data_IF_496501435250
#
_entry.id   IF_496501435250
#
_cell.length_a   1.000
_cell.length_b   1.000
_cell.length_c   1.000
_cell.angle_alpha   90.00
_cell.angle_beta   90.00
_cell.angle_gamma   90.00
#
_symmetry.space_group_name_H-M   'P 1'
#
loop_
_entity.id
_entity.type
_entity.pdbx_description
1 polymer ?
#
# COMPACT_ATOMS: atom_id res chain seq x y z
N UNK A 1 -44.55 10.70 -31.72
CA UNK A 1 -43.40 10.41 -31.32
C UNK A 1 -43.24 9.50 -29.85
N UNK A 2 -43.15 8.65 -29.42
CA UNK A 2 -43.40 8.10 -27.93
C UNK A 2 -42.57 8.77 -26.65
N UNK A 3 -43.18 8.70 -25.78
CA UNK A 3 -42.87 9.37 -24.63
C UNK A 3 -41.66 8.50 -23.77
N UNK A 4 -41.53 6.87 -24.56
CA UNK A 4 -40.46 6.16 -24.03
C UNK A 4 -39.04 6.94 -24.80
N UNK A 5 -39.08 7.14 -25.83
CA UNK A 5 -38.12 7.72 -26.80
C UNK A 5 -37.32 8.85 -25.73
N UNK A 6 -38.34 9.69 -25.18
CA UNK A 6 -37.57 10.90 -24.92
C UNK A 6 -37.31 10.65 -23.23
N UNK A 7 -37.36 9.63 -22.32
CA UNK A 7 -36.64 9.54 -21.54
C UNK A 7 -35.32 8.47 -21.53
N UNK A 8 -35.64 7.62 -22.49
CA UNK A 8 -34.29 7.05 -23.26
C UNK A 8 -32.82 8.02 -23.08
N UNK A 9 -33.54 8.89 -23.89
CA UNK A 9 -32.32 9.70 -24.99
C UNK A 9 -32.01 10.55 -23.48
N UNK A 10 -32.31 11.12 -22.25
CA UNK A 10 -32.63 11.68 -21.22
C UNK A 10 -31.62 10.85 -20.26
N UNK A 11 -31.84 9.36 -19.89
CA UNK A 11 -30.72 8.60 -19.33
C UNK A 11 -29.45 8.42 -20.10
N UNK A 12 -29.45 8.26 -20.80
CA UNK A 12 -27.68 8.01 -22.21
C UNK A 12 -27.06 9.71 -21.84
N UNK A 13 -28.16 10.91 -21.97
CA UNK A 13 -27.41 12.25 -21.33
C UNK A 13 -26.94 12.22 -20.03
N UNK A 14 -27.29 11.54 -19.08
CA UNK A 14 -27.25 12.00 -17.68
C UNK A 14 -25.53 10.98 -17.47
N UNK A 15 -26.04 10.18 -18.38
CA UNK A 15 -25.13 8.71 -17.76
C UNK A 15 -23.66 9.03 -18.51
N UNK A 16 -23.47 10.01 -19.76
CA UNK A 16 -22.15 10.94 -20.31
C UNK A 16 -21.83 12.54 -19.57
N UNK A 17 -22.91 12.59 -19.20
CA UNK A 17 -22.27 13.65 -18.06
C UNK A 17 -22.23 13.35 -16.68
N UNK A 18 -21.99 11.94 -16.09
CA UNK A 18 -20.95 11.44 -14.66
C UNK A 18 -19.88 10.96 -14.96
N UNK A 19 -19.81 11.51 -16.25
CA UNK A 19 -17.92 11.55 -16.61
C UNK A 19 -17.56 12.90 -16.96
N UNK A 20 -17.58 13.54 -15.84
CA UNK A 20 -17.33 14.63 -15.02
C UNK A 20 -15.98 13.94 -14.71
N UNK A 21 -14.66 13.94 -15.47
CA UNK A 21 -13.21 13.83 -15.39
C UNK A 21 -13.39 14.93 -14.11
N UNK A 22 -13.65 14.20 -12.70
CA UNK A 22 -12.45 15.72 -11.68
C UNK A 22 -10.91 15.30 -12.45
N UNK A 23 -10.80 16.37 -12.82
CA UNK A 23 -9.69 16.96 -12.91
C UNK A 23 -8.90 16.14 -11.37
N UNK A 24 -8.60 15.08 -11.16
CA UNK A 24 -8.63 14.76 -9.88
C UNK A 24 -7.36 15.53 -9.40
N UNK A 25 -7.61 16.11 -8.47
CA UNK A 25 -6.66 16.15 -6.95
C UNK A 25 -5.01 16.12 -7.78
N UNK A 26 -4.13 16.31 -7.72
CA UNK A 26 -2.50 15.83 -7.49
C UNK A 26 -2.24 16.07 -6.51
N UNK A 27 -1.11 14.95 -6.25
CA UNK A 27 -0.24 15.20 -5.08
C UNK A 27 0.36 16.25 -5.10
N UNK A 28 0.93 17.64 -6.00
CA UNK A 28 1.05 18.60 -6.04
C UNK A 28 -0.08 19.63 -4.89
N UNK A 29 -1.41 19.59 -5.68
CA UNK A 29 -2.11 20.16 -4.67
C UNK A 29 -2.12 20.31 -3.16
N UNK A 30 -1.81 18.88 -2.90
CA UNK A 30 -1.44 18.56 -1.37
C UNK A 30 -0.87 19.26 -0.03
N UNK A 31 0.17 19.84 -0.92
CA UNK A 31 1.56 20.14 -0.70
C UNK A 31 1.60 21.69 0.04
N UNK A 32 1.64 21.55 1.51
CA UNK A 32 1.36 22.99 2.69
C UNK A 32 1.63 24.35 1.78
N UNK A 33 0.79 25.21 1.93
CA UNK A 33 1.69 26.45 1.12
C UNK A 33 2.94 27.05 1.78
N UNK A 34 3.41 28.13 1.35
CA UNK A 34 4.30 28.83 1.87
C UNK A 34 3.89 29.42 3.37
N UNK A 35 4.81 29.45 4.24
CA UNK A 35 4.16 30.11 5.48
C UNK A 35 2.86 29.04 6.25
N UNK A 36 2.84 27.59 6.01
CA UNK A 36 1.66 27.00 6.37
C UNK A 36 2.12 27.05 8.51
N UNK A 37 3.39 26.91 8.32
CA UNK A 37 4.17 27.47 9.56
C UNK A 37 4.62 28.48 9.59
N UNK A 38 4.74 29.30 10.87
CA UNK A 38 5.10 30.74 10.80
C UNK A 38 6.97 30.61 10.63
N UNK A 39 7.63 31.15 9.60
CA UNK A 39 8.68 31.04 9.29
C UNK A 39 9.24 29.95 8.30
N UNK A 40 8.39 28.64 7.81
CA UNK A 40 8.36 27.94 6.69
C UNK A 40 8.57 28.01 5.67
N UNK A 41 9.44 27.66 4.90
CA UNK A 41 9.38 28.08 3.39
C UNK A 41 9.75 26.80 2.51
N UNK A 42 8.90 26.71 1.52
CA UNK A 42 9.54 25.62 0.37
C UNK A 42 10.65 26.26 -0.46
N UNK A 43 12.08 24.84 -0.28
CA UNK A 43 12.92 25.33 -1.12
C UNK A 43 12.57 25.53 -2.27
N UNK A 44 13.02 25.88 -3.52
CA UNK A 44 12.84 25.96 -5.01
C UNK A 44 12.45 24.40 -5.89
N UNK A 45 12.80 23.53 -5.09
CA UNK A 45 12.85 21.72 -6.43
C UNK A 45 11.48 21.21 -5.46
N UNK A 46 10.71 21.81 -6.01
CA UNK A 46 9.36 20.95 -6.20
C UNK A 46 9.68 20.04 -6.94
N UNK A 47 10.06 18.80 -6.95
CA UNK A 47 9.98 17.43 -7.64
C UNK A 47 8.64 16.89 -7.98
N UNK A 48 7.84 17.27 -8.86
CA UNK A 48 6.80 16.57 -9.32
C UNK A 48 7.18 15.74 -10.68
N UNK A 49 6.86 14.35 -10.56
CA UNK A 49 7.26 12.91 -11.08
C UNK A 49 6.01 12.18 -11.46
N UNK A 50 5.85 11.90 -12.83
CA UNK A 50 4.87 11.38 -13.74
C UNK A 50 5.36 10.51 -14.59
N UNK A 51 5.08 9.12 -14.45
CA UNK A 51 5.62 7.86 -14.78
C UNK A 51 7.20 7.46 -14.38
N UNK A 52 8.19 7.42 -15.56
CA UNK A 52 9.19 6.47 -15.47
C UNK A 52 10.50 7.43 -14.50
N UNK A 53 10.25 9.21 -14.20
CA UNK A 53 10.91 9.98 -13.36
C UNK A 53 10.85 9.13 -11.61
N UNK A 54 9.35 8.19 -11.58
CA UNK A 54 9.70 7.82 -9.87
C UNK A 54 11.24 6.81 -9.80
N UNK A 55 11.87 6.36 -10.21
CA UNK A 55 13.08 5.80 -10.40
C UNK A 55 14.29 6.81 -9.90
N UNK A 56 14.28 8.24 -9.77
CA UNK A 56 15.18 9.10 -9.42
C UNK A 56 14.58 9.42 -7.52
N UNK A 57 13.76 9.17 -7.43
CA UNK A 57 12.82 9.42 -6.33
C UNK A 57 12.92 8.28 -4.80
N UNK A 58 12.86 7.03 -5.52
CA UNK A 58 12.49 5.41 -5.24
C UNK A 58 13.58 4.97 -5.43
N UNK A 59 14.91 4.66 -4.90
CA UNK A 59 15.78 4.15 -5.77
C UNK A 59 15.25 2.52 -5.43
N UNK A 60 14.50 1.57 -6.70
CA UNK A 60 14.49 0.01 -6.47
C UNK A 60 13.56 0.11 -5.32
N UNK A 61 12.62 0.98 -5.34
CA UNK A 61 11.25 0.94 -5.16
C UNK A 61 10.08 1.17 -5.84
N UNK A 62 10.65 2.20 -6.67
CA UNK A 62 9.89 2.55 -8.17
C UNK A 62 8.40 0.99 -8.47
N UNK A 63 8.95 -0.04 -8.68
CA UNK A 63 7.95 -1.15 -9.54
C UNK A 63 7.06 -1.16 -8.67
N UNK A 64 7.55 -1.34 -7.35
CA UNK A 64 6.41 -1.64 -5.90
C UNK A 64 4.99 -0.88 -6.23
N UNK A 65 5.71 0.46 -6.26
CA UNK A 65 4.61 1.93 -6.54
C UNK A 65 3.64 1.89 -7.53
N UNK A 66 4.58 1.53 -8.97
CA UNK A 66 3.64 1.19 -10.25
C UNK A 66 2.68 -0.15 -10.12
N UNK A 67 3.39 -0.71 -9.32
CA UNK A 67 2.30 -1.77 -9.66
C UNK A 67 1.02 -1.87 -8.71
N UNK A 68 1.56 -1.02 -7.68
CA UNK A 68 -0.08 -0.31 -6.65
C UNK A 68 -0.74 0.52 -7.54
N UNK A 69 -0.30 0.99 -8.48
CA UNK A 69 -1.12 1.89 -9.11
C UNK A 69 -0.62 3.63 -9.17
N UNK A 70 0.45 3.35 -8.50
CA UNK A 70 0.79 5.35 -8.91
C UNK A 70 0.78 5.93 -10.11
N UNK A 71 0.37 6.93 -9.63
CA UNK A 71 -0.14 8.26 -10.63
C UNK A 71 1.03 9.53 -10.69
N UNK A 72 1.22 9.87 -9.27
CA UNK A 72 2.65 10.67 -9.60
C UNK A 72 2.70 11.39 -8.22
N UNK A 73 3.67 11.44 -8.03
CA UNK A 73 4.13 12.84 -6.67
C UNK A 73 5.05 13.85 -6.41
N UNK A 74 4.61 14.40 -5.25
CA UNK A 74 5.10 15.93 -5.54
C UNK A 74 5.64 15.52 -4.26
N UNK A 75 6.80 15.62 -3.89
CA UNK A 75 8.48 15.84 -3.11
C UNK A 75 8.91 17.45 -2.74
N UNK A 76 8.87 18.15 -1.93
CA UNK A 76 9.39 18.96 -1.10
C UNK A 76 9.96 19.52 0.00
N UNK A 77 11.12 19.93 0.01
CA UNK A 77 11.90 20.10 1.50
C UNK A 77 11.23 21.64 2.07
N UNK A 78 11.15 21.53 2.88
CA UNK A 78 10.33 22.77 3.66
C UNK A 78 11.55 23.51 4.49
N UNK A 79 11.97 24.42 4.28
CA UNK A 79 13.09 24.95 5.42
C UNK A 79 13.09 26.03 6.51
N UNK A 80 12.84 26.31 8.22
CA UNK A 80 13.00 27.06 8.96
C UNK A 80 14.34 28.06 9.10
N UNK A 81 14.91 29.21 9.32
CA UNK A 81 16.28 28.97 9.29
C UNK A 81 17.11 29.24 10.49
N UNK A 82 16.22 28.66 11.89
CA UNK A 82 16.25 28.00 12.89
C UNK A 82 16.05 26.86 13.54
N UNK A 83 14.73 26.28 12.68
CA UNK A 83 14.78 25.18 13.34
C UNK A 83 14.91 23.60 12.82
N UNK A 84 15.73 23.56 11.26
CA UNK A 84 15.68 22.74 10.53
C UNK A 84 15.09 22.66 9.17
N UNK A 85 15.00 21.27 8.86
CA UNK A 85 14.12 20.66 7.66
C UNK A 85 13.15 19.90 8.11
N UNK A 86 11.64 19.79 6.95
CA UNK A 86 10.89 18.91 7.23
C UNK A 86 11.00 18.12 5.42
N UNK A 87 11.12 17.13 4.94
CA UNK A 87 10.86 16.37 3.78
C UNK A 87 9.13 16.56 3.48
N UNK A 88 8.64 16.75 2.30
CA UNK A 88 7.13 16.61 2.23
C UNK A 88 7.23 15.44 1.18
N UNK A 89 6.88 14.07 1.03
CA UNK A 89 5.96 13.28 -0.63
C UNK A 89 5.14 13.13 -0.32
N UNK A 90 4.17 13.53 -1.34
CA UNK A 90 2.43 13.23 -1.81
C UNK A 90 2.58 12.11 -2.56
N UNK A 91 2.18 10.93 -2.67
CA UNK A 91 2.04 9.78 -3.70
C UNK A 91 0.67 10.28 -3.63
N UNK A 92 0.03 9.84 -5.43
CA UNK A 92 -1.31 9.61 -5.49
C UNK A 92 -1.21 8.24 -6.55
N UNK A 93 -1.97 7.81 -6.09
CA UNK A 93 -2.31 5.97 -6.17
C UNK A 93 -3.70 6.22 -7.24
N UNK A 94 -3.63 5.14 -7.96
CA UNK A 94 -4.97 4.92 -9.01
C UNK A 94 -6.14 4.74 -8.01
N UNK A 95 -6.53 4.44 -6.74
CA UNK A 95 -7.60 4.01 -5.96
C UNK A 95 -6.77 4.33 -4.04
N UNK A 96 -7.85 4.44 -3.13
CA UNK A 96 -7.78 4.42 -1.95
C UNK A 96 -7.26 3.25 -1.67
N UNK A 97 -7.40 2.05 -1.78
CA UNK A 97 -6.83 0.72 -1.74
C UNK A 97 -4.78 0.59 -1.76
N UNK A 98 -4.86 1.13 -2.89
CA UNK A 98 -3.56 1.03 -3.95
C UNK A 98 -2.53 1.74 -2.81
N UNK A 99 -3.37 3.34 -2.22
CA UNK A 99 -2.90 4.53 -1.26
C UNK A 99 -2.55 3.79 0.17
N UNK A 100 -3.54 3.10 0.41
CA UNK A 100 -3.37 2.19 1.77
C UNK A 100 -2.52 0.89 1.79
N UNK A 101 -2.55 0.47 0.73
CA UNK A 101 -1.40 -1.09 0.09
C UNK A 101 -0.08 0.21 0.59
N UNK A 102 -0.01 1.22 -0.04
CA UNK A 102 1.56 1.91 -0.15
C UNK A 102 1.97 2.19 1.15
N UNK A 103 0.50 2.82 2.18
CA UNK A 103 1.03 3.24 3.50
C UNK A 103 1.43 2.16 4.26
N UNK A 104 0.32 1.09 3.93
CA UNK A 104 1.09 -0.55 5.24
C UNK A 104 1.87 -0.76 5.06
N UNK A 105 2.55 -0.69 3.78
CA UNK A 105 4.25 -1.12 3.09
C UNK A 105 5.15 -0.28 4.04
N UNK A 106 4.79 1.34 3.87
CA UNK A 106 6.37 2.11 4.42
C UNK A 106 5.93 1.96 5.38
N UNK A 107 5.19 2.07 6.65
CA UNK A 107 4.90 2.47 7.98
C UNK A 107 6.25 1.30 8.69
N UNK A 108 6.60 0.39 7.77
CA UNK A 108 7.37 -0.92 8.38
C UNK A 108 6.74 -1.21 9.81
N UNK A 109 7.23 -1.56 11.13
CA UNK A 109 7.42 -1.46 12.20
C UNK A 109 6.74 -0.44 13.42
N UNK A 110 6.53 0.81 12.37
CA UNK A 110 5.80 1.31 13.40
C UNK A 110 4.82 1.21 13.80
N UNK A 111 4.27 1.95 14.92
CA UNK A 111 2.78 1.51 15.68
C UNK A 111 1.53 2.58 15.24
N UNK A 112 0.42 1.69 14.53
CA UNK A 112 -0.43 2.55 14.29
C UNK A 112 -1.35 3.02 15.36
N UNK A 113 -1.52 4.06 15.05
CA UNK A 113 -2.60 5.29 15.42
C UNK A 113 -3.90 4.18 14.89
N UNK A 114 -4.79 3.91 15.44
CA UNK A 114 -5.72 2.76 15.25
C UNK A 114 -6.86 3.86 15.41
N UNK A 115 -7.26 5.27 14.54
CA UNK A 115 -7.84 6.56 15.55
C UNK A 115 -8.86 6.52 13.84
N UNK A 116 -9.80 7.10 13.68
CA UNK A 116 -10.97 7.38 12.92
C UNK A 116 -10.54 8.87 12.03
N UNK A 117 -9.56 8.21 10.98
CA UNK A 117 -9.06 8.58 10.03
C UNK A 117 -8.85 9.91 9.58
N UNK A 118 -7.60 10.40 9.49
CA UNK A 118 -6.61 9.45 8.71
C UNK A 118 -5.81 8.53 9.34
N UNK A 119 -5.63 7.23 8.43
CA UNK A 119 -4.63 6.34 8.96
C UNK A 119 -3.41 6.76 9.79
N UNK A 120 -2.77 6.98 10.97
CA UNK A 120 -1.77 7.89 11.07
C UNK A 120 -0.66 6.81 11.67
N UNK A 121 0.83 6.66 11.26
CA UNK A 121 1.82 6.17 12.05
C UNK A 121 2.94 7.03 12.16
N UNK A 122 3.45 7.71 13.03
CA UNK A 122 4.77 8.69 13.41
C UNK A 122 6.01 7.48 14.06
N UNK A 123 7.28 8.07 14.02
CA UNK A 123 8.46 7.70 14.62
C UNK A 123 9.23 8.70 15.03
N UNK A 124 10.36 8.39 15.26
CA UNK A 124 11.03 9.75 16.20
C UNK A 124 11.08 10.91 15.00
N UNK A 125 11.89 10.73 13.85
CA UNK A 125 11.75 11.51 12.44
C UNK A 125 10.89 11.35 11.16
N UNK A 126 9.73 10.21 11.68
CA UNK A 126 8.99 10.33 10.50
C UNK A 126 7.81 10.20 10.52
N UNK A 127 6.62 10.66 9.68
CA UNK A 127 5.67 10.42 9.97
C UNK A 127 4.63 10.10 8.78
N UNK A 128 3.78 9.23 8.64
CA UNK A 128 3.31 8.60 7.29
C UNK A 128 1.85 8.59 7.42
N UNK A 129 0.91 9.07 6.69
CA UNK A 129 -0.54 9.41 6.51
C UNK A 129 -0.66 8.65 5.05
N UNK A 130 -2.43 8.12 5.18
CA UNK A 130 -2.90 7.58 3.89
C UNK A 130 -4.22 8.65 4.01
N UNK A 131 -4.67 9.17 3.33
CA UNK A 131 -5.68 9.51 3.31
C UNK A 131 -5.89 9.86 1.75
N UNK A 132 -7.33 9.06 0.99
CA UNK A 132 -7.75 8.65 0.19
C UNK A 132 -6.91 8.24 -0.70
N UNK A 133 -7.08 8.42 -2.15
CA UNK A 133 -6.43 8.05 -2.84
C UNK A 133 -4.37 8.13 -3.09
N UNK A 134 -4.04 9.03 -1.56
CA UNK A 134 -2.97 9.57 -1.28
C UNK A 134 -2.29 8.70 -0.11
N UNK A 135 -0.52 8.30 -0.13
CA UNK A 135 -0.11 8.55 0.84
C UNK A 135 1.05 9.48 0.58
N UNK A 136 0.91 9.69 2.03
CA UNK A 136 1.95 10.71 2.37
C UNK A 136 3.23 10.68 3.26
N UNK A 137 4.16 10.87 2.99
CA UNK A 137 5.51 10.72 3.65
C UNK A 137 5.93 12.32 3.78
N UNK A 138 6.42 11.51 5.37
CA UNK A 138 6.92 13.01 5.78
C UNK A 138 8.46 12.70 6.83
N UNK A 139 9.24 13.35 6.43
CA UNK A 139 10.44 12.89 7.41
C UNK A 139 11.12 14.40 7.59
N UNK A 140 11.86 14.37 8.92
CA UNK A 140 12.45 15.90 9.76
C UNK A 140 14.19 15.53 9.78
N UNK A 141 14.45 16.75 9.92
CA UNK A 141 16.24 16.79 10.15
C UNK A 141 16.48 17.78 10.97
N UNK A 142 17.01 17.97 11.95
CA UNK A 142 17.72 19.16 12.61
C UNK A 142 16.62 19.98 13.95
N UNK A 143 15.18 19.04 13.58
CA UNK A 143 13.82 19.70 14.56
C UNK A 143 14.33 19.24 16.20
N UNK A 144 13.75 19.91 17.44
CA UNK A 144 13.91 19.95 18.36
C UNK A 144 12.70 18.78 18.77
N UNK A 145 12.27 18.02 20.01
CA UNK A 145 11.32 17.13 20.02
C UNK A 145 10.18 18.34 19.44
N UNK A 146 9.87 18.82 20.19
CA UNK A 146 8.72 20.02 20.44
C UNK A 146 8.43 20.36 18.71
N UNK A 147 9.47 20.91 18.28
CA UNK A 147 9.00 21.33 17.01
C UNK A 147 8.27 20.09 15.72
N UNK A 148 9.13 19.11 15.65
CA UNK A 148 8.37 17.85 15.78
C UNK A 148 7.19 17.55 15.37
N UNK A 149 6.60 18.10 17.12
CA UNK A 149 5.20 17.25 17.27
C UNK A 149 4.41 18.77 16.82
N UNK A 150 4.89 19.47 17.07
CA UNK A 150 4.14 20.93 16.20
C UNK A 150 3.92 20.48 14.65
N UNK A 151 5.51 20.17 13.78
CA UNK A 151 5.14 20.28 12.19
C UNK A 151 4.08 18.87 12.08
N UNK A 152 4.31 17.82 13.26
CA UNK A 152 3.32 16.35 12.49
C UNK A 152 1.85 16.89 13.01
N UNK A 153 1.56 17.92 13.59
CA UNK A 153 0.36 18.03 14.31
C UNK A 153 -0.38 18.86 13.44
N UNK A 154 0.30 19.93 12.68
CA UNK A 154 -0.49 20.46 11.87
C UNK A 154 -0.36 19.83 10.13
N UNK A 155 0.67 18.80 9.96
CA UNK A 155 0.10 18.04 8.78
C UNK A 155 -0.84 17.03 8.66
N UNK A 156 -0.97 16.56 10.15
CA UNK A 156 -2.35 15.83 10.34
C UNK A 156 -3.72 16.80 10.19
N UNK A 157 -3.47 17.72 10.46
CA UNK A 157 -4.67 18.85 10.39
C UNK A 157 -5.10 19.10 8.99
N UNK A 158 -3.71 19.14 8.12
CA UNK A 158 -3.92 19.77 6.93
C UNK A 158 -4.55 18.71 5.83
N UNK A 159 -3.83 17.87 5.56
CA UNK A 159 -3.74 16.20 4.46
C UNK A 159 -5.57 15.80 4.88
N UNK A 160 -6.19 15.66 5.76
CA UNK A 160 -7.67 15.92 5.95
C UNK A 160 -8.53 16.93 5.37
N UNK A 161 -8.02 17.65 5.22
CA UNK A 161 -9.17 18.99 4.63
C UNK A 161 -8.84 19.21 3.43
N UNK A 162 -7.59 18.58 2.52
CA UNK A 162 -6.98 18.95 1.33
C UNK A 162 -7.90 17.79 0.16
N UNK A 163 -7.91 16.53 1.16
CA UNK A 163 -8.02 15.19 0.46
C UNK A 163 -9.41 14.68 0.89
N UNK A 164 -10.41 15.27 0.95
CA UNK A 164 -11.79 14.52 1.85
C UNK A 164 -11.76 13.41 0.76
N UNK A 165 -11.32 11.66 1.84
CA UNK A 165 -11.57 10.49 1.34
C UNK A 165 -12.55 9.99 1.98
N UNK A 166 -13.24 9.01 1.50
CA UNK A 166 -14.17 7.85 2.51
C UNK A 166 -12.66 7.07 3.35
N UNK A 167 -11.74 7.02 3.23
CA UNK A 167 -10.60 6.26 3.85
C UNK A 167 -10.90 4.39 4.20
N UNK A 168 -11.28 4.09 3.54
CA UNK A 168 -12.37 2.79 3.50
C UNK A 168 -10.87 1.63 3.16
N UNK A 169 -10.46 1.47 4.46
CA UNK A 169 -9.66 0.36 4.87
C UNK A 169 -10.33 -0.95 3.69
N UNK A 170 -9.21 -1.80 3.08
CA UNK A 170 -9.38 -3.05 2.29
C UNK A 170 -10.15 -4.16 3.51
N UNK A 171 -11.16 -4.91 2.30
CA UNK A 171 -11.88 -5.36 2.99
C UNK A 171 -11.30 -6.89 3.57
N UNK A 172 -9.89 -7.02 3.20
CA UNK A 172 -9.23 -8.36 3.37
C UNK A 172 -8.23 -7.84 4.71
N UNK A 173 -7.76 -6.74 4.80
CA UNK A 173 -7.12 -5.98 5.57
C UNK A 173 -8.18 -5.99 6.86
N UNK A 174 -8.88 -5.35 6.96
CA UNK A 174 -9.92 -5.10 7.84
C UNK A 174 -10.86 -6.20 8.53
N UNK A 175 -10.85 -7.24 7.64
CA UNK A 175 -11.70 -8.84 8.56
C UNK A 175 -10.50 -9.30 9.06
N UNK A 176 -9.37 -9.19 9.19
CA UNK A 176 -8.21 -10.09 9.93
C UNK A 176 -7.56 -9.05 11.40
N UNK A 177 -7.63 -10.08 12.38
CA UNK A 177 -7.43 -9.57 13.42
C UNK A 177 -5.95 -8.72 13.78
N UNK A 178 -5.16 -9.65 12.95
CA UNK A 178 -4.00 -9.20 12.95
C UNK A 178 -3.52 -8.24 12.22
N UNK A 179 -4.58 -7.36 11.49
CA UNK A 179 -4.87 -6.37 10.71
C UNK A 179 -4.28 -5.17 12.03
N UNK A 180 -4.82 -5.31 13.08
CA UNK A 180 -4.81 -4.21 13.98
C UNK A 180 -3.35 -4.15 14.50
N UNK A 181 -2.50 -5.05 14.12
CA UNK A 181 -0.75 -5.39 14.30
C UNK A 181 0.24 -4.47 13.90
N UNK A 182 1.02 -3.74 13.97
CA UNK A 182 1.85 -3.02 13.62
C UNK A 182 2.71 -3.68 12.09
N UNK A 183 2.56 -4.94 12.46
CA UNK A 183 3.42 -6.21 11.90
C UNK A 183 2.75 -6.48 10.53
N UNK A 184 1.15 -5.95 10.26
CA UNK A 184 0.50 -6.20 9.03
C UNK A 184 0.59 -5.66 8.02
N UNK A 185 0.77 -5.79 6.71
CA UNK A 185 0.51 -5.41 5.07
C UNK A 185 -0.35 -5.54 4.56
N UNK A 186 -1.15 -4.40 3.75
CA UNK A 186 -1.67 -5.22 2.82
C UNK A 186 -0.92 -5.30 1.36
N UNK A 187 -1.29 -6.19 0.90
CA UNK A 187 -0.43 -6.47 -0.48
C UNK A 187 -0.98 -6.35 -1.92
N UNK A 188 -0.98 -5.71 -2.62
CA UNK A 188 -0.82 -5.94 -4.12
C UNK A 188 0.15 -6.18 -5.00
N UNK A 189 -0.69 -7.24 -5.79
CA UNK A 189 0.16 -7.85 -7.04
C UNK A 189 1.23 -8.60 -7.03
N UNK A 190 2.15 -8.85 -7.57
CA UNK A 190 3.22 -10.13 -7.32
C UNK A 190 4.23 -9.63 -6.85
N UNK A 191 4.52 -8.83 -7.61
CA UNK A 191 6.01 -7.95 -6.89
C UNK A 191 5.96 -7.63 -5.63
N UNK A 192 4.72 -6.62 -4.99
CA UNK A 192 4.36 -6.61 -3.47
C UNK A 192 4.56 -7.81 -2.56
N UNK A 193 4.25 -8.88 -3.14
CA UNK A 193 3.90 -10.51 -2.41
C UNK A 193 5.58 -10.84 -2.48
N UNK A 194 6.27 -10.72 -3.38
CA UNK A 194 7.81 -10.95 -3.47
C UNK A 194 8.67 -10.23 -2.82
N UNK A 195 7.97 -8.94 -1.92
CA UNK A 195 9.11 -8.14 -1.33
C UNK A 195 8.67 -9.24 0.15
N UNK A 196 7.75 -9.90 0.15
CA UNK A 196 7.80 -11.01 1.30
C UNK A 196 8.58 -12.13 1.39
N UNK A 197 7.95 -12.70 0.32
CA UNK A 197 8.47 -13.80 0.01
C UNK A 197 8.31 -13.94 -1.41
N UNK A 198 9.72 -14.81 -1.50
CA UNK A 198 10.14 -14.40 -3.34
C UNK A 198 9.11 -16.23 -3.47
N UNK A 199 8.07 -15.84 -4.13
CA UNK A 199 7.66 -17.43 -4.61
C UNK A 199 8.33 -18.47 -5.97
N UNK A 200 8.23 -17.04 -6.65
CA UNK A 200 9.04 -17.53 -8.20
C UNK A 200 8.59 -15.84 -8.59
N UNK A 201 8.83 -16.44 -10.37
CA UNK A 201 8.82 -15.41 -11.13
C UNK A 201 7.64 -15.20 -11.40
N UNK A 202 7.18 -13.85 -12.17
CA UNK A 202 5.57 -13.96 -12.41
C UNK A 202 4.80 -13.85 -11.88
N UNK A 203 3.46 -14.11 -12.33
CA UNK A 203 2.17 -13.72 -11.01
C UNK A 203 1.65 -15.33 -10.94
N UNK A 204 2.45 -16.98 -10.53
CA UNK A 204 2.24 -17.86 -10.22
C UNK A 204 0.82 -18.42 -9.49
N UNK A 205 1.14 -17.38 -8.43
CA UNK A 205 0.12 -17.38 -7.02
C UNK A 205 -1.51 -16.96 -7.79
N UNK A 206 -1.67 -15.79 -9.10
CA UNK A 206 -2.84 -15.55 -9.54
C UNK A 206 -2.66 -14.49 -8.38
N UNK A 207 -2.16 -13.78 -7.73
CA UNK A 207 -2.54 -12.63 -6.83
C UNK A 207 -3.00 -11.38 -6.90
N UNK A 208 -3.52 -10.60 -6.46
CA UNK A 208 -4.33 -9.66 -6.67
C UNK A 208 -4.17 -8.77 -5.85
N UNK A 209 -4.53 -9.39 -4.41
CA UNK A 209 -4.69 -8.86 -3.30
C UNK A 209 -4.04 -10.44 -2.12
N UNK A 210 -3.23 -9.36 -1.27
CA UNK A 210 -2.92 -10.32 0.03
C UNK A 210 -2.47 -10.03 1.29
N UNK A 211 -2.90 -10.24 2.69
CA UNK A 211 -2.54 -9.75 3.81
C UNK A 211 -1.35 -10.74 4.15
N UNK A 212 -0.44 -9.80 4.37
CA UNK A 212 1.24 -10.65 5.09
C UNK A 212 1.22 -9.71 6.34
N UNK A 213 2.07 -10.82 7.16
CA UNK A 213 2.29 -10.51 8.27
C UNK A 213 3.25 -11.15 8.47
N UNK A 214 4.34 -10.16 8.88
CA UNK A 214 5.91 -10.47 9.61
C UNK A 214 5.74 -10.19 10.89
N UNK A 215 6.53 -11.24 11.25
CA UNK A 215 6.93 -11.75 12.95
C UNK A 215 9.00 -12.12 12.94
N UNK A 216 9.43 -12.40 13.57
CA UNK A 216 10.47 -12.11 13.86
C UNK A 216 11.48 -13.32 13.61
N UNK A 217 10.29 -14.59 13.81
CA UNK A 217 10.79 -15.92 13.30
C UNK A 217 10.02 -16.52 11.79
N UNK A 218 8.45 -15.80 11.77
CA UNK A 218 8.11 -16.38 10.73
C UNK A 218 6.92 -15.17 9.85
N UNK A 219 6.77 -15.36 8.93
CA UNK A 219 5.89 -14.73 8.07
C UNK A 219 4.67 -15.50 7.68
N UNK A 220 3.55 -15.13 7.97
CA UNK A 220 1.98 -14.90 7.32
C UNK A 220 1.58 -14.67 6.14
N UNK A 221 1.13 -15.24 5.21
CA UNK A 221 0.72 -14.41 4.42
C UNK A 221 -0.78 -15.05 3.68
N UNK A 222 -1.81 -14.64 3.45
CA UNK A 222 -3.16 -14.54 3.29
C UNK A 222 -3.61 -14.84 1.88
N UNK A 223 -3.24 -15.55 1.20
CA UNK A 223 -4.69 -14.64 0.04
C UNK A 223 -5.53 -15.34 -0.25
N UNK A 224 -6.48 -14.16 -0.85
CA UNK A 224 -7.71 -14.44 -0.53
C UNK A 224 -8.48 -14.24 -2.38
N UNK A 225 -8.89 -15.22 -2.75
CA UNK A 225 -9.78 -15.87 -4.47
C UNK A 225 -11.13 -15.37 -4.23
N UNK A 226 -11.45 -15.14 -5.66
CA UNK A 226 -13.34 -14.75 -5.88
C UNK A 226 -14.11 -16.00 -5.64
N UNK A 227 -13.29 -16.60 -5.45
CA UNK A 227 -14.67 -18.37 -4.89
C UNK A 227 -13.12 -19.85 -4.95
N UNK A 228 -14.34 -20.89 -3.41
CA UNK A 228 -12.80 -21.99 -3.79
C UNK A 228 -12.72 -22.72 -4.58
N UNK A 229 -12.80 -22.64 -5.93
CA UNK A 229 -12.68 -23.40 -7.11
C UNK A 229 -11.47 -22.24 -7.43
N UNK A 230 -11.38 -21.23 -7.70
CA UNK A 230 -10.41 -20.52 -8.28
C UNK A 230 -8.95 -20.75 -7.21
N UNK A 231 -9.61 -20.65 -5.86
CA UNK A 231 -8.52 -21.13 -4.84
C UNK A 231 -7.40 -22.34 -4.69
N UNK A 232 -8.56 -23.55 -5.18
CA UNK A 232 -8.39 -24.50 -5.47
C UNK A 232 -7.01 -24.49 -7.02
N UNK A 233 -7.90 -24.73 -7.85
CA UNK A 233 -7.03 -24.30 -8.99
C UNK A 233 -5.41 -23.67 -9.25
N UNK A 234 -5.50 -22.31 -8.33
CA UNK A 234 -4.87 -22.21 -8.22
C UNK A 234 -3.36 -22.88 -6.83
N UNK A 235 -3.95 -23.32 -6.01
CA UNK A 235 -3.18 -24.13 -5.34
C UNK A 235 -2.68 -25.36 -5.67
N UNK A 236 -3.55 -26.40 -6.17
CA UNK A 236 -2.64 -26.84 -7.70
C UNK A 236 -1.85 -26.74 -8.07
N UNK A 237 -2.08 -25.59 -8.88
CA UNK A 237 -0.87 -25.19 -9.90
C UNK A 237 0.15 -24.90 -9.53
N UNK A 238 0.38 -24.13 -8.17
CA UNK A 238 1.83 -23.71 -7.42
C UNK A 238 2.38 -25.17 -7.13
N UNK A 239 1.39 -26.08 -6.45
CA UNK A 239 2.16 -27.34 -5.84
C UNK A 239 2.82 -27.58 -7.04
N UNK A 240 1.81 -27.92 -8.23
CA UNK A 240 2.78 -28.34 -9.29
C UNK A 240 4.10 -28.01 -9.56
N UNK A 241 3.90 -26.86 -9.26
CA UNK A 241 5.14 -25.69 -9.93
C UNK A 241 6.24 -25.71 -8.87
N UNK A 242 6.02 -26.13 -7.31
CA UNK A 242 6.84 -26.25 -6.66
C UNK A 242 7.59 -28.04 -7.00
N UNK A 243 6.98 -28.73 -7.07
CA UNK A 243 7.47 -29.81 -6.91
C UNK A 243 8.00 -29.82 -8.48
N UNK A 244 8.45 -29.19 -9.38
CA UNK A 244 9.53 -28.86 -10.06
C UNK A 244 10.32 -28.07 -10.03
N UNK A 245 10.71 -27.28 -9.01
CA UNK A 245 11.46 -26.06 -8.67
C UNK A 245 12.65 -26.58 -7.95
N UNK A 246 13.95 -26.67 -8.57
CA UNK A 246 14.81 -26.03 -7.68
C UNK A 246 15.07 -25.50 -6.17
N UNK A 247 14.12 -24.77 -5.97
CA UNK A 247 14.19 -23.86 -5.04
C UNK A 247 13.62 -24.87 -3.85
N UNK A 248 13.05 -25.45 -3.91
CA UNK A 248 12.10 -26.24 -2.72
C UNK A 248 12.39 -27.80 -2.94
N UNK A 249 13.01 -28.30 -1.18
CA UNK A 249 13.31 -29.57 -0.82
C UNK A 249 11.87 -30.56 0.08
N UNK A 250 11.79 -31.48 0.33
CA UNK A 250 11.07 -32.20 1.46
C UNK A 250 9.67 -32.04 0.93
N UNK A 251 9.49 -31.80 -0.07
CA UNK A 251 7.91 -31.57 -0.38
C UNK A 251 7.19 -33.19 0.17
N UNK A 252 5.58 -32.13 0.94
CA UNK A 252 4.98 -33.25 0.74
C UNK A 252 3.82 -32.84 0.81
N UNK A 253 2.75 -33.38 -0.19
CA UNK A 253 1.18 -32.88 0.47
C UNK A 253 0.19 -33.60 0.55
N UNK A 254 -0.42 -32.83 1.32
CA UNK A 254 -1.73 -34.61 1.98
C UNK A 254 -2.80 -33.00 1.96
N UNK A 255 -3.96 -33.66 0.98
CA UNK A 255 -5.30 -33.40 0.54
C UNK A 255 -4.36 -32.04 0.45
N UNK A 256 -5.26 -31.01 1.61
CA UNK A 256 -5.51 -29.39 1.10
C UNK A 256 -4.20 -28.66 1.73
N UNK A 257 -3.08 -28.95 2.41
CA UNK A 257 -1.91 -28.95 2.88
C UNK A 257 -0.59 -29.08 1.85
N UNK A 258 0.16 -27.81 1.83
CA UNK A 258 1.26 -28.48 1.24
C UNK A 258 2.69 -28.05 2.53
N UNK A 259 3.67 -28.86 2.25
CA UNK A 259 4.51 -28.75 3.22
C UNK A 259 6.46 -29.08 2.22
N UNK A 260 7.40 -27.82 2.61
CA UNK A 260 8.54 -28.09 2.04
C UNK A 260 9.26 -27.00 3.09
N UNK A 261 10.94 -27.35 2.12
CA UNK A 261 11.73 -26.31 2.57
C UNK A 261 12.31 -25.48 1.73
N UNK A 262 12.42 -24.08 1.85
CA UNK A 262 13.25 -23.38 0.69
C UNK A 262 14.68 -23.58 0.83
N UNK A 263 15.21 -22.78 0.01
CA UNK A 263 16.84 -23.02 -0.11
C UNK A 263 17.70 -22.10 1.40
N UNK A 264 16.68 -21.82 2.09
CA UNK A 264 17.14 -21.08 3.49
C UNK A 264 16.84 -21.90 4.33
N UNK A 265 16.47 -23.20 4.13
CA UNK A 265 16.08 -24.44 5.48
C UNK A 265 14.37 -24.56 5.93
N UNK A 266 13.79 -22.48 5.58
CA UNK A 266 12.51 -22.58 6.07
C UNK A 266 11.84 -23.32 5.57
N UNK A 267 10.73 -23.99 6.96
CA UNK A 267 9.79 -24.64 6.49
C UNK A 267 8.48 -23.59 5.83
N UNK A 268 8.26 -24.37 4.78
CA UNK A 268 6.83 -23.19 3.89
C UNK A 268 5.64 -24.61 4.04
N UNK A 269 4.69 -23.75 4.32
CA UNK A 269 3.53 -24.56 4.93
C UNK A 269 2.33 -23.51 3.71
N UNK A 270 1.60 -24.29 3.09
CA UNK A 270 0.78 -23.89 2.10
C UNK A 270 -0.81 -24.53 2.32
N UNK A 271 -1.81 -23.85 3.10
CA UNK A 271 -2.84 -24.26 3.30
C UNK A 271 -4.17 -23.70 2.53
N UNK A 272 -4.87 -25.15 1.44
CA UNK A 272 -6.29 -24.19 1.01
C UNK A 272 -7.41 -24.09 2.39
N UNK A 273 -8.07 -23.03 2.15
CA UNK A 273 -9.26 -23.01 2.93
C UNK A 273 -10.60 -22.38 2.21
N UNK A 274 -11.54 -23.15 1.94
CA UNK A 274 -12.23 -22.08 0.93
C UNK A 274 -11.73 -21.87 -0.15
N UNK A 275 -11.96 -20.21 -0.26
CA UNK A 275 -11.70 -19.31 -1.26
C UNK A 275 -10.28 -18.36 -0.60
N UNK A 276 -9.20 -19.06 0.54
CA UNK A 276 -8.50 -18.76 1.05
C UNK A 276 -7.00 -19.59 0.94
N UNK A 277 -6.01 -19.22 0.27
CA UNK A 277 -4.54 -20.44 0.93
C UNK A 277 -3.90 -19.59 1.97
N UNK A 278 -3.36 -19.68 2.83
CA UNK A 278 -2.62 -19.67 3.81
C UNK A 278 -1.39 -19.77 3.50
N UNK A 279 -0.32 -19.10 3.58
CA UNK A 279 1.14 -19.28 4.00
C UNK A 279 1.64 -19.13 4.99
N UNK A 280 2.41 -20.19 5.61
CA UNK A 280 3.10 -19.65 7.11
C UNK A 280 4.75 -20.35 6.62
N UNK A 281 5.45 -18.92 6.43
CA UNK A 281 7.32 -19.43 6.84
C UNK A 281 8.43 -19.47 7.68
N UNK A 282 8.82 -20.28 8.21
CA UNK A 282 9.10 -20.14 9.79
C UNK A 282 10.46 -20.66 9.53
N UNK A 283 11.13 -19.61 10.24
CA UNK A 283 12.67 -20.02 10.13
C UNK A 283 12.81 -21.32 10.94
N UNK A 284 14.30 -22.40 10.21
CA UNK A 284 15.03 -23.10 11.30
C UNK A 284 14.89 -23.00 12.93
N UNK A 285 14.32 -23.82 13.66
CA UNK A 285 14.71 -23.98 14.97
C UNK A 285 16.11 -23.74 15.29
#
# INVERSE_FOLDING_TARGET
MSKTNFLLRFCLLAFVLFSFNAYGQTALDLLPADEWMPGWKQSYDVLAYEDDDLFFLINGGADLFLEYGFSDVAAVEYRHPSEGKIYIEVYRMDSDSAAFGVFSLRKGSLQMEINPSPWVVYGEDNLHLWQGPFYISVSTSGLSSLGKLKAFAMLMAHFPKMAPGENRVPVLFGNHRESESSNATYVLGPLGLNNFYHFGHGNILKVTEALAITRDDSREIILNYPDDYTAQKVFLSFSEHLGGSNRYSDYQIEDSELLAKDLRNNTVIARLKGQKILFSVRKPE
#
